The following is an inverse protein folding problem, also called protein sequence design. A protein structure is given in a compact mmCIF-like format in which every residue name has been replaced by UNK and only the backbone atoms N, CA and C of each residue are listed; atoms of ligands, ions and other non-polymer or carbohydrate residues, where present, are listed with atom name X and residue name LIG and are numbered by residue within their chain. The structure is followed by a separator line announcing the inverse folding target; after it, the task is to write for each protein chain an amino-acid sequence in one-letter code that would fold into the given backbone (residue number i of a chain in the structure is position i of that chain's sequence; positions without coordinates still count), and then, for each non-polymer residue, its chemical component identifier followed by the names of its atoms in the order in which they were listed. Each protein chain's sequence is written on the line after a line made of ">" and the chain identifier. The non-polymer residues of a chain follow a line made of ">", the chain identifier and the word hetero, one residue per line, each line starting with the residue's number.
data_IF_195174018085
#
_entry.id   IF_195174018085
#
_cell.length_a   1.000
_cell.length_b   1.000
_cell.length_c   1.000
_cell.angle_alpha   90.00
_cell.angle_beta   90.00
_cell.angle_gamma   90.00
#
_symmetry.space_group_name_H-M   'P 1'
#
loop_
_entity.id
_entity.type
_entity.pdbx_description
1 polymer ?
#
# COMPACT_ATOMS: atom_id res chain seq x y z
N UNK A 1 18.22 16.97 1.06
CA UNK A 1 16.67 16.44 0.17
C UNK A 1 16.94 15.43 -0.78
N UNK A 2 17.11 14.55 -0.94
CA UNK A 2 16.92 13.44 -1.77
C UNK A 2 15.65 13.72 -2.51
N UNK A 3 15.37 13.83 -3.69
CA UNK A 3 14.74 13.78 -4.87
C UNK A 3 14.41 12.36 -4.60
N UNK A 4 12.83 11.96 -4.44
CA UNK A 4 12.41 10.63 -5.02
C UNK A 4 12.82 9.57 -5.99
N UNK A 5 13.21 10.44 -7.05
CA UNK A 5 14.23 9.92 -8.09
C UNK A 5 15.58 9.60 -7.84
N UNK A 6 16.08 10.26 -7.41
CA UNK A 6 17.93 9.82 -6.66
C UNK A 6 17.52 9.00 -5.55
N UNK A 7 16.62 8.15 -5.01
CA UNK A 7 16.68 6.65 -4.08
C UNK A 7 16.44 5.65 -5.06
N UNK A 8 16.40 5.54 -6.16
CA UNK A 8 16.73 4.14 -6.90
C UNK A 8 17.86 3.73 -7.73
N UNK A 9 18.80 4.87 -7.83
CA UNK A 9 20.09 4.44 -8.51
C UNK A 9 20.06 4.00 -9.82
N UNK A 10 21.18 3.62 -10.30
CA UNK A 10 21.18 2.69 -11.77
C UNK A 10 20.78 1.34 -11.29
N UNK A 11 20.76 0.75 -10.01
CA UNK A 11 19.81 -0.59 -9.77
C UNK A 11 18.74 -0.33 -8.82
N UNK A 12 17.51 -0.24 -9.56
CA UNK A 12 15.74 0.35 -9.30
C UNK A 12 16.24 -1.25 -7.97
N UNK A 13 15.96 -2.41 -8.81
CA UNK A 13 15.83 -3.75 -7.73
C UNK A 13 16.91 -3.63 -6.94
N UNK A 14 17.76 -3.85 -6.95
CA UNK A 14 19.17 -4.23 -5.72
C UNK A 14 18.42 -2.88 -4.19
N UNK A 15 18.56 -1.32 -5.34
CA UNK A 15 17.78 -0.90 -4.02
C UNK A 15 16.81 -0.90 -3.49
N UNK A 16 15.22 -1.89 -4.27
CA UNK A 16 13.93 -2.24 -3.47
C UNK A 16 14.31 -2.86 -2.23
N UNK A 17 15.49 -4.41 -2.72
CA UNK A 17 15.80 -5.21 -2.00
C UNK A 17 16.27 -4.94 -0.86
N UNK A 18 17.27 -4.22 -0.66
CA UNK A 18 17.88 -3.44 0.60
C UNK A 18 17.16 -2.73 1.06
N UNK A 19 15.94 -1.95 0.80
CA UNK A 19 15.25 -1.35 1.37
C UNK A 19 14.45 -2.17 2.16
N UNK A 20 14.03 -3.33 1.42
CA UNK A 20 13.01 -4.51 2.34
C UNK A 20 13.54 -5.28 3.35
N UNK A 21 14.82 -5.40 3.20
CA UNK A 21 15.80 -6.10 3.98
C UNK A 21 15.59 -4.76 5.72
N UNK A 22 16.06 -3.65 5.42
CA UNK A 22 16.03 -3.06 6.41
C UNK A 22 14.31 -2.62 7.12
N UNK A 23 13.57 -2.62 6.27
CA UNK A 23 12.37 -2.49 6.68
C UNK A 23 11.81 -3.70 7.89
N UNK A 24 11.77 -4.91 7.47
CA UNK A 24 12.08 -6.20 8.09
C UNK A 24 12.56 -5.85 9.16
N UNK A 25 13.82 -5.69 9.07
CA UNK A 25 14.59 -5.43 10.27
C UNK A 25 13.96 -4.42 11.71
N UNK A 26 13.82 -3.06 11.07
CA UNK A 26 12.96 -2.27 12.19
C UNK A 26 12.15 -2.65 12.61
N UNK A 27 10.90 -3.40 11.43
CA UNK A 27 9.52 -4.38 12.23
C UNK A 27 9.81 -5.19 12.86
N UNK A 28 10.75 -5.71 13.14
CA UNK A 28 11.38 -6.82 13.66
C UNK A 28 11.68 -6.02 15.19
N UNK A 29 11.67 -5.25 15.71
CA UNK A 29 12.52 -5.05 16.46
C UNK A 29 11.74 -5.27 17.68
N UNK A 30 11.75 -4.95 19.24
CA UNK A 30 11.11 -5.54 20.11
C UNK A 30 10.04 -4.03 20.29
N UNK A 31 9.15 -4.44 20.74
CA UNK A 31 7.85 -3.30 20.56
C UNK A 31 7.55 -2.34 19.44
N UNK A 32 8.77 -2.54 18.23
CA UNK A 32 8.04 -1.99 17.16
C UNK A 32 6.58 -1.69 16.51
N UNK A 33 6.04 -2.63 16.13
CA UNK A 33 4.42 -2.42 16.03
C UNK A 33 3.70 -2.14 17.34
N UNK A 34 3.95 -1.48 18.19
CA UNK A 34 3.21 -1.13 19.39
C UNK A 34 3.87 0.31 19.33
N UNK A 35 4.84 1.03 18.92
CA UNK A 35 5.48 2.08 18.86
C UNK A 35 4.63 3.25 18.24
N UNK A 36 3.80 4.17 18.81
CA UNK A 36 3.39 5.32 17.95
C UNK A 36 4.88 6.08 17.17
N UNK A 37 4.32 6.70 16.09
CA UNK A 37 4.91 7.20 14.91
C UNK A 37 4.23 8.21 14.51
N UNK A 38 4.87 9.79 14.42
CA UNK A 38 4.21 10.98 13.59
C UNK A 38 4.32 10.70 12.03
N UNK A 39 3.41 9.86 11.66
CA UNK A 39 3.51 9.38 10.15
C UNK A 39 2.35 11.16 9.63
N UNK A 40 3.23 11.01 8.49
CA UNK A 40 2.87 12.35 7.71
C UNK A 40 1.62 12.39 7.26
N UNK A 41 1.02 11.25 7.15
CA UNK A 41 -0.76 11.26 7.03
C UNK A 41 -1.67 11.06 8.32
N UNK A 42 -1.16 11.29 9.06
CA UNK A 42 -1.85 11.08 10.81
C UNK A 42 -0.87 10.01 11.57
N UNK A 43 -1.25 10.09 12.89
CA UNK A 43 -0.35 9.32 13.85
C UNK A 43 -0.63 7.88 13.58
N UNK A 44 -0.07 6.94 13.73
CA UNK A 44 -0.10 5.36 13.40
C UNK A 44 0.89 4.31 14.29
N UNK A 45 0.58 3.74 14.78
CA UNK A 45 1.25 3.03 15.62
C UNK A 45 1.78 1.65 14.26
N UNK A 46 3.42 0.77 14.60
CA UNK A 46 3.89 0.35 14.16
C UNK A 46 3.33 -0.95 13.63
N UNK A 47 2.24 -1.24 13.78
CA UNK A 47 0.97 -2.25 13.56
C UNK A 47 0.14 -2.14 11.96
N UNK A 48 -0.16 -0.90 11.92
CA UNK A 48 -1.13 -0.09 11.34
C UNK A 48 0.16 0.14 10.19
N UNK A 49 1.32 0.69 10.01
CA UNK A 49 2.40 1.59 9.11
C UNK A 49 2.36 -0.32 8.55
N UNK A 50 2.93 -1.26 9.24
CA UNK A 50 3.42 -2.21 8.35
C UNK A 50 2.22 -3.05 7.79
N UNK A 51 0.93 -3.02 8.38
CA UNK A 51 -0.09 -2.67 7.47
C UNK A 51 -0.80 -2.03 6.13
N UNK A 52 0.09 -1.27 6.12
CA UNK A 52 0.10 -0.01 5.13
C UNK A 52 1.05 -0.55 4.36
N UNK A 53 2.23 -0.99 4.66
CA UNK A 53 3.58 -1.24 3.63
C UNK A 53 2.86 -2.21 3.13
N UNK A 54 2.29 -3.47 3.74
CA UNK A 54 1.53 -4.76 2.63
C UNK A 54 0.48 -4.41 1.98
N UNK A 55 -0.16 -3.73 2.04
CA UNK A 55 -1.33 -3.05 1.23
C UNK A 55 -0.73 -2.24 0.21
N UNK A 56 0.48 -1.19 0.02
CA UNK A 56 0.91 -0.62 -0.66
C UNK A 56 1.68 -1.69 -1.95
N UNK A 57 2.78 -2.74 -1.08
CA UNK A 57 3.48 -3.59 -1.88
C UNK A 57 2.66 -4.33 -3.26
N UNK A 58 1.20 -4.55 -2.44
CA UNK A 58 0.39 -5.47 -3.41
C UNK A 58 -0.20 -4.50 -4.28
N UNK A 59 -0.47 -3.55 -4.36
CA UNK A 59 -1.41 -2.73 -4.94
C UNK A 59 -0.13 -2.21 -6.29
N UNK A 60 1.57 -2.06 -5.96
CA UNK A 60 2.43 -1.71 -6.19
C UNK A 60 3.12 -2.85 -7.41
N UNK A 61 2.16 -4.08 -6.97
CA UNK A 61 3.02 -5.04 -7.48
C UNK A 61 2.07 -5.29 -8.38
N UNK A 62 0.80 -5.57 -8.96
CA UNK A 62 0.14 -4.91 -9.59
C UNK A 62 -0.09 -4.21 -10.74
N UNK A 63 0.33 -2.92 -10.06
CA UNK A 63 1.04 -1.55 -11.22
C UNK A 63 1.99 -1.86 -12.12
N UNK A 64 3.02 -2.52 -11.53
CA UNK A 64 4.33 -2.88 -12.02
C UNK A 64 3.67 -3.81 -13.12
N UNK A 65 3.25 -5.46 -12.56
CA UNK A 65 2.69 -6.16 -13.78
C UNK A 65 2.22 -5.81 -14.84
N UNK A 66 0.97 -4.82 -14.91
CA UNK A 66 0.20 -4.17 -15.90
C UNK A 66 0.93 -3.49 -16.44
N UNK A 67 1.81 -2.44 -16.02
CA UNK A 67 2.73 -1.71 -16.70
C UNK A 67 3.85 -2.36 -17.83
N UNK A 68 4.44 -3.58 -17.22
CA UNK A 68 5.21 -4.82 -17.84
C UNK A 68 4.73 -5.08 -18.52
N UNK A 69 3.79 -5.81 -18.71
CA UNK A 69 2.76 -7.04 -19.31
C UNK A 69 2.98 -7.79 -18.77
N UNK A 70 3.44 -8.47 -17.44
CA UNK A 70 3.25 -9.20 -16.94
C UNK A 70 2.18 -10.09 -16.32
N UNK A 71 2.22 -10.86 -15.36
CA UNK A 71 0.80 -11.69 -14.81
C UNK A 71 -0.07 -10.65 -13.64
N UNK A 72 -1.22 -10.18 -13.75
CA UNK A 72 -1.80 -9.72 -12.65
C UNK A 72 -2.39 -10.37 -11.72
N UNK A 73 -2.62 -11.51 -11.62
CA UNK A 73 -2.73 -12.50 -10.34
C UNK A 73 -2.13 -12.12 -9.54
N UNK A 74 -2.61 -11.74 -8.58
CA UNK A 74 -2.01 -11.54 -7.20
C UNK A 74 -2.51 -13.00 -6.52
N UNK A 75 -1.45 -12.64 -5.22
CA UNK A 75 -1.89 -13.78 -4.28
C UNK A 75 -2.95 -13.73 -3.40
N UNK A 76 -4.25 -14.78 -3.65
CA UNK A 76 -5.17 -14.29 -3.39
C UNK A 76 -5.32 -14.14 -1.48
N UNK A 77 -4.24 -14.46 -0.56
CA UNK A 77 -4.18 -14.41 0.99
C UNK A 77 -4.02 -13.52 1.15
N UNK A 78 -3.17 -12.43 0.33
CA UNK A 78 -2.52 -11.38 0.21
C UNK A 78 -3.65 -10.48 -0.16
N UNK A 79 -4.25 -10.73 -1.21
CA UNK A 79 -5.42 -9.72 -1.24
C UNK A 79 -6.52 -9.85 -0.77
N UNK A 80 -7.10 -10.83 0.00
CA UNK A 80 -8.06 -11.28 0.86
C UNK A 80 -7.85 -10.66 2.69
N UNK A 81 -6.49 -10.33 2.95
CA UNK A 81 -5.90 -9.92 4.31
C UNK A 81 -6.35 -8.22 3.76
N UNK A 82 -5.60 -7.73 2.57
CA UNK A 82 -5.64 -6.41 2.92
C UNK A 82 -7.04 -5.70 2.62
N UNK A 83 -8.12 -6.66 1.72
CA UNK A 83 -9.73 -6.43 2.00
C UNK A 83 -10.54 -6.77 3.06
N UNK A 84 -9.87 -7.37 4.38
CA UNK A 84 -10.40 -7.85 5.20
C UNK A 84 -9.76 -6.49 6.50
N UNK A 85 -8.74 -6.16 6.29
CA UNK A 85 -8.45 -4.85 7.04
C UNK A 85 -8.45 -4.00 6.42
N UNK A 86 -9.21 -3.68 5.52
CA UNK A 86 -8.66 -2.17 4.63
C UNK A 86 -9.37 -1.32 5.20
N UNK A 87 -10.65 -1.56 5.87
CA UNK A 87 -11.26 -0.14 6.88
C UNK A 87 -10.46 0.05 8.47
N UNK A 88 -9.29 -1.06 8.60
CA UNK A 88 -8.89 -0.75 9.74
C UNK A 88 -7.51 0.28 9.53
N UNK A 89 -6.72 -0.21 8.05
CA UNK A 89 -5.88 0.45 7.21
C UNK A 89 -6.02 1.49 7.44
N UNK A 90 -7.35 2.38 7.01
CA UNK A 90 -7.29 3.70 6.28
C UNK A 90 -8.56 4.63 6.68
N UNK A 91 -8.95 4.20 7.72
CA UNK A 91 -9.42 4.94 8.98
C UNK A 91 -8.46 6.04 9.63
N UNK A 92 -8.99 7.11 9.31
CA UNK A 92 -8.37 8.22 9.69
C UNK A 92 -6.93 8.53 9.01
N UNK A 93 -6.67 8.19 8.28
CA UNK A 93 -5.31 8.67 7.16
C UNK A 93 -5.91 9.94 6.65
N UNK A 94 -5.20 10.90 6.44
CA UNK A 94 -5.10 11.83 5.77
C UNK A 94 -4.88 11.54 4.42
N UNK A 95 -5.46 12.30 3.44
CA UNK A 95 -5.60 11.59 2.03
C UNK A 95 -5.61 10.27 1.65
N UNK A 96 -6.02 9.36 2.46
CA UNK A 96 -6.26 7.60 2.32
C UNK A 96 -7.56 7.94 1.44
N UNK A 97 -7.87 6.45 0.82
CA UNK A 97 -9.02 6.03 0.30
C UNK A 97 -10.65 6.57 0.96
N UNK A 98 -10.11 6.40 2.19
CA UNK A 98 -11.88 6.44 2.86
C UNK A 98 -11.52 8.09 3.56
N UNK A 99 -10.60 9.00 3.51
CA UNK A 99 -10.96 10.59 3.46
C UNK A 99 -11.91 10.88 2.77
N UNK A 100 -12.66 11.48 3.57
CA UNK A 100 -13.31 12.26 2.89
C UNK A 100 -13.39 13.76 2.39
N UNK A 101 -11.84 14.66 2.96
CA UNK A 101 -11.03 15.27 2.43
C UNK A 101 -10.31 14.93 1.90
N UNK A 102 -10.11 13.67 0.68
CA UNK A 102 -8.97 13.63 0.16
C UNK A 102 -8.97 14.51 -0.82
N UNK A 103 -7.75 14.80 -1.37
CA UNK A 103 -7.28 15.47 -2.47
C UNK A 103 -7.54 14.97 -3.98
N UNK A 104 -7.36 13.46 -3.88
CA UNK A 104 -7.06 12.11 -4.83
C UNK A 104 -5.81 12.81 -5.31
N UNK A 105 -4.86 12.94 -4.54
CA UNK A 105 -3.64 13.08 -5.22
C UNK A 105 -3.11 11.41 -5.42
N UNK A 106 -3.26 11.18 -4.28
CA UNK A 106 -2.55 9.44 -4.15
C UNK A 106 -3.76 8.41 -4.15
N UNK A 107 -4.53 8.75 -4.22
CA UNK A 107 -5.74 7.42 -4.49
C UNK A 107 -7.01 8.26 -5.08
N UNK A 108 -6.87 7.77 -6.57
CA UNK A 108 -8.74 8.38 -7.23
C UNK A 108 -9.36 7.67 -6.41
N UNK A 109 -10.34 8.62 -6.64
CA UNK A 109 -11.55 8.37 -6.72
C UNK A 109 -11.96 6.87 -6.76
N UNK A 110 -12.80 5.55 -5.96
CA UNK A 110 -13.06 4.54 -6.79
C UNK A 110 -14.41 4.53 -7.42
N UNK A 111 -14.43 3.86 -8.39
CA UNK A 111 -15.22 3.74 -9.42
C UNK A 111 -16.42 3.10 -8.42
N UNK A 112 -17.45 3.01 -9.25
CA UNK A 112 -18.46 2.31 -8.96
C UNK A 112 -18.34 0.89 -9.15
N UNK A 113 -18.71 -0.04 -8.54
CA UNK A 113 -19.06 -1.19 -8.17
C UNK A 113 -19.44 -1.97 -8.94
N UNK A 114 -19.02 -2.92 -10.14
CA UNK A 114 -19.57 -3.69 -10.48
C UNK A 114 -20.09 -5.00 -10.00
N UNK A 115 -21.39 -5.92 -10.42
CA UNK A 115 -22.16 -7.32 -9.53
C UNK A 115 -21.34 -7.92 -9.59
N UNK A 116 -20.63 -8.84 -9.92
CA UNK A 116 -19.81 -9.87 -10.15
C UNK A 116 -18.34 -9.35 -9.68
N UNK A 117 -17.54 -8.02 -8.93
CA UNK A 117 -16.40 -8.22 -8.54
C UNK A 117 -15.69 -9.14 -7.73
N UNK A 118 -14.75 -9.58 -8.10
CA UNK A 118 -13.66 -10.54 -7.72
C UNK A 118 -12.97 -9.52 -6.02
N UNK A 119 -12.37 -9.96 -5.02
CA UNK A 119 -11.76 -9.36 -4.34
C UNK A 119 -10.82 -8.52 -4.48
N UNK A 120 -9.74 -9.10 -5.76
CA UNK A 120 -8.86 -8.25 -6.13
C UNK A 120 -9.50 -7.05 -6.78
N UNK A 121 -10.32 -7.34 -8.06
CA UNK A 121 -10.95 -6.13 -8.54
C UNK A 121 -11.73 -5.17 -7.59
N UNK A 122 -12.22 -5.65 -6.31
CA UNK A 122 -12.75 -4.47 -5.32
C UNK A 122 -11.77 -3.89 -4.70
N UNK A 123 -10.39 -4.88 -4.26
CA UNK A 123 -9.50 -4.11 -3.01
C UNK A 123 -8.38 -2.98 -4.37
N UNK A 124 -8.42 -2.98 -5.42
CA UNK A 124 -7.46 -2.33 -6.46
C UNK A 124 -8.80 -1.17 -6.27
N UNK A 125 -9.99 -1.39 -7.04
CA UNK A 125 -11.02 -0.50 -6.97
C UNK A 125 -11.15 0.95 -6.30
N UNK A 126 -11.15 0.03 -4.50
CA UNK A 126 -11.35 0.86 -3.76
C UNK A 126 -9.98 1.67 -3.20
N UNK A 127 -8.81 1.60 -3.58
CA UNK A 127 -7.87 2.15 -4.05
C UNK A 127 -7.74 3.03 -5.09
N UNK A 128 -8.69 3.07 -6.19
CA UNK A 128 -8.54 4.00 -7.19
C UNK A 128 -8.22 3.59 -8.43
N UNK A 129 -7.88 2.38 -8.78
CA UNK A 129 -7.17 1.33 -9.31
C UNK A 129 -8.64 1.19 -10.72
N UNK A 130 -8.42 0.91 -11.95
CA UNK A 130 -9.43 0.38 -13.17
C UNK A 130 -8.46 -1.13 -13.19
N UNK A 131 -9.16 -2.04 -12.56
CA UNK A 131 -8.57 -3.66 -12.70
C UNK A 131 -9.65 -4.00 -14.44
#
# INVERSE_FOLDING_TARGET
>A
MIREQEALGDDPAGSFDAAAVNCLAAFGERGALDRLVDYPFGPADGRKLLGLLIADTVVHSWDLARATGGPEDLDPSLVGWVDDNFEWLYTGVAEGPLDAGSTHRYFAAAAAAPADETCQQRMLRLIGRRP
#
